data_IF_729654525823
#
_entry.id   IF_729654525823
#
_cell.length_a   1.000
_cell.length_b   1.000
_cell.length_c   1.000
_cell.angle_alpha   90.00
_cell.angle_beta   90.00
_cell.angle_gamma   90.00
#
_symmetry.space_group_name_H-M   'P 1'
#
loop_
_entity.id
_entity.type
_entity.pdbx_description
1 polymer ?
#
# COMPACT_ATOMS: atom_id res chain seq x y z
N UNK A 1 0.74 22.39 -1.16
CA UNK A 1 0.78 20.82 -1.90
C UNK A 1 -1.35 20.87 -1.27
N UNK A 2 -1.62 20.77 -1.61
CA UNK A 2 -3.49 20.40 -1.65
C UNK A 2 -3.48 19.68 -0.07
N UNK A 3 -4.69 19.90 0.62
CA UNK A 3 -4.78 19.61 2.32
C UNK A 3 -5.15 17.96 1.71
N UNK A 4 -5.88 17.66 0.66
CA UNK A 4 -6.93 16.87 0.45
C UNK A 4 -5.49 15.77 -0.03
N UNK A 5 -5.05 15.66 -0.77
CA UNK A 5 -3.55 15.13 -0.71
C UNK A 5 -3.03 14.55 0.37
N UNK A 6 -2.77 15.29 1.10
CA UNK A 6 -2.06 15.23 3.01
C UNK A 6 -2.77 14.38 3.26
N UNK A 7 -4.13 14.40 3.43
CA UNK A 7 -5.30 13.59 4.03
C UNK A 7 -4.89 11.71 3.76
N UNK A 8 -4.60 11.86 1.96
CA UNK A 8 -5.68 10.53 0.77
C UNK A 8 -4.25 9.72 1.66
N UNK A 9 -2.72 10.40 1.06
CA UNK A 9 -1.68 9.48 1.76
C UNK A 9 -1.62 8.97 2.99
N UNK A 10 -1.87 9.98 3.94
CA UNK A 10 -1.96 9.75 5.52
C UNK A 10 -2.97 8.34 5.34
N UNK A 11 -4.03 8.66 4.95
CA UNK A 11 -5.14 6.81 5.19
C UNK A 11 -4.70 6.34 4.77
N UNK A 12 -4.35 6.47 3.45
CA UNK A 12 -3.00 5.24 2.06
C UNK A 12 -2.67 4.31 3.46
N UNK A 13 -0.99 5.37 3.58
CA UNK A 13 -0.36 4.69 4.64
C UNK A 13 -0.74 4.29 5.72
N UNK A 14 -2.08 4.69 6.28
CA UNK A 14 -2.45 3.98 7.76
C UNK A 14 -3.01 2.67 7.51
N UNK A 15 -3.81 2.20 6.24
CA UNK A 15 -4.37 1.08 5.83
C UNK A 15 -3.15 0.39 5.74
N UNK A 16 -2.25 0.61 5.26
CA UNK A 16 -1.00 -0.15 4.56
C UNK A 16 -0.09 -0.74 5.20
N UNK A 17 -0.25 0.01 6.66
CA UNK A 17 0.50 -0.38 8.00
C UNK A 17 -0.85 -1.56 8.57
N UNK A 18 -1.95 -1.16 9.28
CA UNK A 18 -3.05 -1.96 9.59
C UNK A 18 -3.12 -3.43 8.67
N UNK A 19 -2.70 -3.17 7.42
CA UNK A 19 -3.21 -4.72 6.75
C UNK A 19 -1.81 -5.42 6.51
N UNK A 20 -0.88 -4.74 6.53
CA UNK A 20 0.43 -5.16 6.80
C UNK A 20 1.03 -6.26 8.00
N UNK A 21 0.67 -5.40 9.31
CA UNK A 21 0.87 -5.66 10.58
C UNK A 21 0.02 -7.18 10.92
N UNK A 22 -0.91 -7.05 10.40
CA UNK A 22 -2.49 -8.23 10.31
C UNK A 22 -1.66 -9.43 9.52
N UNK A 23 -1.60 -9.00 8.09
CA UNK A 23 -0.92 -10.12 7.21
C UNK A 23 0.39 -10.91 7.87
N UNK A 24 1.55 -9.85 7.93
CA UNK A 24 2.32 -10.21 8.45
C UNK A 24 2.30 -11.32 9.41
N UNK A 25 1.76 -10.77 10.66
CA UNK A 25 1.68 -11.88 11.70
C UNK A 25 1.22 -13.21 12.11
N UNK A 26 -0.12 -13.02 11.46
CA UNK A 26 -0.65 -14.37 10.54
C UNK A 26 0.27 -15.29 10.11
N UNK A 27 1.09 -14.73 8.99
CA UNK A 27 1.54 -15.92 7.87
C UNK A 27 2.82 -15.98 8.95
N UNK A 28 3.60 -15.35 9.50
CA UNK A 28 4.47 -15.55 10.51
C UNK A 28 4.62 -16.28 11.46
N UNK A 29 3.41 -16.13 12.35
CA UNK A 29 3.23 -17.03 13.30
C UNK A 29 2.89 -18.94 12.64
N UNK A 30 1.96 -18.59 11.31
CA UNK A 30 1.63 -20.12 10.86
C UNK A 30 2.73 -20.71 10.73
N UNK A 31 3.95 -20.13 9.92
CA UNK A 31 4.67 -20.53 9.31
C UNK A 31 6.24 -21.23 9.96
N UNK A 32 6.82 -19.65 11.47
CA UNK A 32 7.95 -19.88 12.72
C UNK A 32 7.88 -21.36 13.22
N UNK A 33 6.41 -21.10 13.79
CA UNK A 33 6.97 -22.78 14.67
C UNK A 33 7.01 -24.07 13.86
N UNK A 34 6.64 -24.00 12.23
CA UNK A 34 6.68 -25.00 11.69
C UNK A 34 8.02 -25.18 11.50
N UNK A 35 8.54 -23.72 10.93
CA UNK A 35 10.03 -24.01 10.60
C UNK A 35 11.26 -24.40 11.59
N UNK A 36 10.97 -23.93 12.43
CA UNK A 36 11.25 -24.51 13.85
C UNK A 36 11.90 -25.21 13.98
N UNK A 37 10.86 -26.11 14.59
CA UNK A 37 10.74 -27.64 14.62
C UNK A 37 11.00 -27.99 13.71
N UNK A 38 10.73 -28.43 12.42
CA UNK A 38 11.34 -28.81 11.32
C UNK A 38 13.07 -29.36 10.97
N UNK A 39 13.66 -27.71 11.76
CA UNK A 39 14.97 -27.47 11.33
C UNK A 39 16.10 -27.55 12.64
N UNK A 40 15.55 -27.06 13.80
CA UNK A 40 16.34 -27.23 14.83
C UNK A 40 15.07 -28.10 16.06
N UNK A 41 14.10 -27.94 16.16
CA UNK A 41 13.89 -28.87 17.10
C UNK A 41 13.72 -28.58 18.80
N UNK A 42 12.76 -29.80 19.81
CA UNK A 42 12.64 -29.37 20.89
C UNK A 42 14.25 -28.70 21.43
N UNK A 43 15.21 -29.23 21.00
CA UNK A 43 16.41 -29.19 21.88
C UNK A 43 16.83 -27.61 21.66
N UNK A 44 16.50 -26.77 20.93
CA UNK A 44 16.16 -25.17 20.68
C UNK A 44 15.05 -24.54 21.35
N UNK A 45 14.17 -25.07 21.78
CA UNK A 45 12.60 -25.07 22.46
C UNK A 45 13.00 -23.42 23.68
N UNK A 46 13.77 -23.44 24.16
CA UNK A 46 14.62 -22.29 25.33
C UNK A 46 14.72 -20.65 24.31
N UNK A 47 15.35 -21.47 23.16
CA UNK A 47 15.69 -20.18 22.67
C UNK A 47 14.40 -19.56 21.31
N UNK A 48 13.62 -20.34 21.51
CA UNK A 48 12.22 -20.18 20.23
C UNK A 48 12.10 -18.36 20.13
N UNK A 49 12.02 -18.17 21.35
CA UNK A 49 11.35 -16.67 21.20
C UNK A 49 12.87 -15.76 20.76
N UNK A 50 13.76 -15.88 21.37
CA UNK A 50 15.13 -15.13 20.73
C UNK A 50 15.29 -15.35 19.45
N UNK A 51 15.22 -16.23 18.65
CA UNK A 51 15.32 -16.78 17.75
C UNK A 51 14.72 -15.85 16.33
N UNK A 52 13.18 -16.21 17.10
CA UNK A 52 11.87 -15.77 16.43
C UNK A 52 12.00 -14.30 16.00
N UNK A 53 12.50 -13.26 17.26
CA UNK A 53 12.62 -12.18 17.00
C UNK A 53 13.53 -11.38 16.15
N UNK A 54 14.78 -12.28 16.09
CA UNK A 54 15.70 -12.09 15.01
C UNK A 54 15.05 -12.59 13.80
N UNK A 55 14.23 -13.60 13.09
CA UNK A 55 13.62 -13.43 12.20
C UNK A 55 12.62 -12.89 11.83
N UNK A 56 11.88 -12.41 12.99
CA UNK A 56 10.24 -11.46 12.81
C UNK A 56 11.12 -10.20 11.98
N UNK A 57 12.18 -9.39 12.88
CA UNK A 57 12.38 -7.90 12.71
C UNK A 57 13.08 -8.04 11.33
N UNK A 58 14.20 -8.81 11.25
CA UNK A 58 14.61 -8.99 9.57
C UNK A 58 13.45 -9.23 8.25
N UNK A 59 12.77 -10.16 8.53
CA UNK A 59 11.77 -10.74 7.30
C UNK A 59 10.77 -9.51 7.34
N UNK A 60 10.21 -8.71 8.51
CA UNK A 60 9.33 -7.40 8.42
C UNK A 60 9.51 -6.40 7.89
N UNK A 61 11.24 -5.87 7.96
CA UNK A 61 11.99 -4.55 7.07
C UNK A 61 12.25 -5.12 5.86
N UNK A 62 12.08 -6.49 5.56
CA UNK A 62 12.69 -6.57 4.24
C UNK A 62 11.48 -6.47 3.82
N UNK A 63 10.13 -7.33 3.99
CA UNK A 63 8.99 -7.38 2.98
C UNK A 63 8.52 -5.83 2.99
N UNK A 64 8.30 -5.30 4.26
CA UNK A 64 8.08 -3.96 4.31
C UNK A 64 8.69 -3.01 2.96
N UNK A 65 9.93 -2.91 2.99
CA UNK A 65 10.71 -2.13 2.56
C UNK A 65 10.45 -3.25 0.55
N UNK A 66 9.80 -4.17 0.29
CA UNK A 66 9.69 -4.52 -1.46
C UNK A 66 8.53 -3.63 -1.49
N UNK A 67 7.39 -3.83 -0.42
CA UNK A 67 6.07 -3.79 -1.21
C UNK A 67 5.47 -2.49 -0.96
N UNK A 68 6.17 -1.79 -0.01
CA UNK A 68 5.71 -0.62 0.40
C UNK A 68 5.22 0.39 -0.94
N UNK A 69 6.70 0.73 -1.09
CA UNK A 69 6.62 1.40 -3.14
C UNK A 69 5.72 1.34 -4.11
N UNK A 70 5.86 -0.05 -4.33
CA UNK A 70 4.67 -0.84 -5.56
C UNK A 70 3.50 -0.38 -4.90
N UNK A 71 2.80 -0.55 -3.87
CA UNK A 71 1.85 -0.87 -3.30
C UNK A 71 0.95 0.42 -3.74
N UNK A 72 2.14 1.65 -2.63
CA UNK A 72 1.14 2.70 -2.29
C UNK A 72 1.29 3.54 -3.64
N UNK A 73 1.77 3.00 -4.75
CA UNK A 73 2.40 3.64 -6.27
C UNK A 73 1.12 3.34 -6.88
N UNK A 74 0.93 2.31 -6.84
CA UNK A 74 -0.09 1.31 -7.87
C UNK A 74 -1.80 1.75 -7.50
N UNK A 75 -1.45 2.19 -6.18
CA UNK A 75 -3.20 2.36 -5.12
C UNK A 75 -3.12 3.78 -5.55
N UNK A 76 -2.70 5.08 -5.24
CA UNK A 76 -2.41 5.47 -5.66
C UNK A 76 -2.58 6.29 -7.13
N UNK A 77 -1.73 5.70 -7.85
CA UNK A 77 -2.06 5.98 -9.35
C UNK A 77 -3.99 5.45 -9.36
N UNK A 78 -3.89 4.46 -9.38
CA UNK A 78 -5.77 3.91 -9.58
C UNK A 78 -6.90 4.78 -9.50
N UNK A 79 -6.61 5.23 -7.65
CA UNK A 79 -7.31 5.92 -7.33
C UNK A 79 -7.58 7.31 -7.84
N UNK A 80 -6.12 7.77 -8.06
CA UNK A 80 -5.69 9.47 -8.90
C UNK A 80 -6.70 9.41 -9.98
N UNK A 81 -6.07 8.35 -10.78
CA UNK A 81 -6.88 8.55 -12.27
C UNK A 81 -8.23 8.46 -12.16
N UNK A 82 -9.05 7.72 -11.56
CA UNK A 82 -10.57 7.36 -10.95
C UNK A 82 -11.12 8.94 -10.49
N UNK A 83 -10.60 9.36 -9.71
CA UNK A 83 -10.78 10.94 -9.43
C UNK A 83 -11.22 12.14 -10.28
N UNK A 84 -9.54 12.03 -11.20
CA UNK A 84 -9.44 12.97 -12.40
C UNK A 84 -10.76 12.61 -13.28
N UNK A 85 -10.86 11.25 -13.83
CA UNK A 85 -11.52 10.80 -14.79
C UNK A 85 -13.14 11.18 -14.77
N UNK A 86 -13.47 10.68 -13.05
CA UNK A 86 -15.05 11.30 -12.47
C UNK A 86 -15.15 12.96 -12.66
N UNK A 87 -13.86 13.84 -12.34
CA UNK A 87 -14.22 15.05 -12.32
C UNK A 87 -14.22 16.16 -13.82
N UNK A 88 -13.77 15.29 -14.77
CA UNK A 88 -13.09 15.90 -15.76
C UNK A 88 -14.47 15.70 -16.60
N UNK A 89 -15.50 14.50 -16.46
CA UNK A 89 -16.95 13.93 -16.89
C UNK A 89 -17.88 15.09 -16.76
N UNK A 90 -17.99 15.16 -15.24
CA UNK A 90 -18.62 16.51 -14.25
C UNK A 90 -18.48 17.79 -14.65
N UNK A 91 -17.31 17.87 -14.48
CA UNK A 91 -16.66 19.57 -15.06
C UNK A 91 -17.06 20.01 -16.86
N UNK A 92 -16.57 18.93 -17.47
CA UNK A 92 -16.92 19.08 -19.10
C UNK A 92 -18.41 18.89 -19.16
N UNK A 93 -19.65 18.17 -18.36
CA UNK A 93 -20.90 18.04 -18.33
C UNK A 93 -21.50 19.46 -17.85
N UNK A 94 -20.81 20.01 -16.38
CA UNK A 94 -21.56 21.03 -16.13
C UNK A 94 -21.47 22.18 -16.95
N UNK A 95 -20.14 22.46 -17.96
CA UNK A 95 -20.27 23.73 -18.87
C UNK A 95 -20.24 23.45 -20.14
N UNK A 96 -20.44 22.45 -20.65
CA UNK A 96 -20.78 22.26 -22.00
C UNK A 96 -22.32 22.37 -22.47
N UNK A 97 -22.98 21.87 -20.60
CA UNK A 97 -24.21 21.57 -20.98
C UNK A 97 -25.31 22.52 -20.55
N UNK A 98 -24.38 23.18 -19.04
CA UNK A 98 -25.04 24.34 -17.81
C UNK A 98 -24.72 25.69 -18.08
N UNK A 99 -23.78 26.07 -18.96
CA UNK A 99 -23.12 27.69 -18.95
C UNK A 99 -23.19 27.93 -20.27
N UNK A 100 -22.27 27.00 -21.02
CA UNK A 100 -21.58 27.27 -22.82
C UNK A 100 -23.19 27.68 -23.53
N UNK A 101 -24.83 27.13 -23.36
CA UNK A 101 -25.70 26.95 -24.27
C UNK A 101 -26.49 28.25 -23.70
N UNK A 102 -26.21 29.02 -22.92
CA UNK A 102 -26.81 30.08 -22.42
C UNK A 102 -25.99 31.59 -22.24
N UNK A 103 -24.68 31.42 -23.19
CA UNK A 103 -23.76 32.94 -23.23
C UNK A 103 -23.49 32.61 -24.91
N UNK A 104 -24.20 33.22 -25.86
CA UNK A 104 -23.79 33.79 -26.92
C UNK A 104 -22.56 34.65 -27.24
N UNK A 105 -21.70 33.57 -27.08
CA UNK A 105 -20.18 34.44 -27.23
C UNK A 105 -19.27 34.23 -28.15
N UNK A 106 -18.25 34.96 -28.43
CA UNK A 106 -17.31 34.53 -29.44
C UNK A 106 -16.64 33.87 -29.34
N UNK A 107 -16.07 32.73 -29.89
CA UNK A 107 -14.83 31.62 -29.61
C UNK A 107 -13.98 32.00 -28.62
N UNK A 108 -13.16 32.90 -28.82
CA UNK A 108 -12.07 33.03 -27.81
C UNK A 108 -12.25 33.60 -26.49
N UNK A 109 -13.65 34.41 -26.27
CA UNK A 109 -14.55 34.86 -24.88
C UNK A 109 -15.39 33.45 -24.46
N UNK A 110 -15.99 32.34 -25.10
CA UNK A 110 -16.18 30.71 -24.81
C UNK A 110 -15.12 30.37 -24.32
N UNK A 111 -13.78 30.56 -24.70
CA UNK A 111 -12.57 29.07 -24.53
C UNK A 111 -12.33 29.66 -23.13
N UNK A 112 -11.74 31.08 -23.06
CA UNK A 112 -11.71 31.54 -21.68
C UNK A 112 -12.59 31.91 -20.10
N UNK A 113 -13.86 31.83 -20.81
CA UNK A 113 -14.99 31.50 -19.64
C UNK A 113 -15.22 29.82 -19.37
N UNK A 114 -14.71 29.49 -20.51
CA UNK A 114 -14.89 27.70 -20.37
C UNK A 114 -13.92 27.11 -19.63
N UNK A 115 -12.09 27.46 -19.73
CA UNK A 115 -11.19 27.35 -18.73
C UNK A 115 -11.22 28.26 -17.09
N UNK A 116 -11.90 29.11 -16.88
CA UNK A 116 -12.35 29.72 -15.98
C UNK A 116 -13.15 29.16 -14.87
N UNK A 117 -14.22 28.89 -16.13
CA UNK A 117 -15.40 28.17 -15.17
C UNK A 117 -15.23 26.82 -14.73
N UNK A 118 -14.33 26.25 -15.43
CA UNK A 118 -13.94 24.63 -15.27
C UNK A 118 -12.68 24.51 -14.07
N UNK A 119 -12.20 25.65 -13.86
CA UNK A 119 -11.17 25.91 -13.24
C UNK A 119 -11.38 26.22 -11.51
N UNK A 120 -12.52 26.69 -11.72
CA UNK A 120 -13.11 26.89 -10.38
C UNK A 120 -13.98 25.69 -9.70
N UNK A 121 -14.50 25.18 -10.77
CA UNK A 121 -15.38 23.94 -10.52
C UNK A 121 -14.47 23.05 -10.11
N UNK A 122 -13.49 22.20 -10.59
CA UNK A 122 -12.37 21.41 -10.76
C UNK A 122 -11.90 21.69 -8.77
N UNK A 123 -11.75 23.00 -8.14
CA UNK A 123 -11.38 23.23 -7.16
C UNK A 123 -12.84 22.68 -5.93
N UNK A 124 -13.69 22.91 -6.09
CA UNK A 124 -14.67 22.77 -5.73
C UNK A 124 -15.23 21.06 -5.37
N UNK A 125 -14.94 20.84 -7.08
CA UNK A 125 -15.40 19.09 -6.94
C UNK A 125 -14.37 18.05 -6.83
N UNK A 126 -12.99 18.52 -6.21
CA UNK A 126 -12.18 17.73 -6.42
C UNK A 126 -12.18 16.58 -5.05
N UNK A 127 -12.38 17.39 -3.72
CA UNK A 127 -12.44 16.73 -2.37
C UNK A 127 -13.71 15.76 -2.32
N UNK A 128 -14.83 16.49 -3.03
CA UNK A 128 -16.14 15.80 -2.95
C UNK A 128 -16.05 13.84 -4.35
N UNK A 129 -15.09 14.82 -4.90
CA UNK A 129 -15.32 13.28 -6.10
C UNK A 129 -13.74 12.39 -5.65
N UNK A 130 -13.00 12.47 -4.71
CA UNK A 130 -12.09 11.64 -4.16
C UNK A 130 -12.77 11.30 -3.14
N UNK A 131 -13.32 11.74 -2.26
CA UNK A 131 -14.18 11.23 -1.43
C UNK A 131 -15.25 9.89 -1.55
N UNK A 132 -15.99 9.79 -2.24
CA UNK A 132 -16.74 9.33 -3.17
C UNK A 132 -15.86 8.10 -3.94
N UNK A 133 -14.51 8.15 -4.76
CA UNK A 133 -13.99 7.17 -4.90
C UNK A 133 -13.17 6.38 -4.07
N UNK A 134 -12.95 7.14 -2.85
CA UNK A 134 -12.07 6.30 -1.79
C UNK A 134 -12.75 5.59 -0.93
N UNK A 135 -14.37 5.78 -0.67
CA UNK A 135 -15.40 5.04 -0.26
C UNK A 135 -15.54 4.08 -0.84
N UNK A 136 -15.63 4.10 -2.45
CA UNK A 136 -16.40 3.26 -3.14
C UNK A 136 -15.45 1.63 -3.72
N UNK A 137 -14.09 2.60 -3.66
CA UNK A 137 -13.05 1.76 -4.29
C UNK A 137 -11.86 1.26 -3.71
N UNK A 138 -11.63 2.18 -3.08
CA UNK A 138 -10.57 2.08 -1.85
C UNK A 138 -9.48 0.77 -1.28
N UNK A 139 -11.17 -0.22 -0.60
CA UNK A 139 -10.20 -0.96 -0.16
C UNK A 139 -10.18 -2.57 -1.04
N UNK A 140 -11.00 -2.14 -2.58
CA UNK A 140 -10.94 -2.64 -3.55
C UNK A 140 -9.50 -2.93 -4.03
N UNK A 141 -8.98 -1.83 -4.44
CA UNK A 141 -8.03 -1.41 -5.59
C UNK A 141 -6.58 -1.50 -4.21
N UNK A 142 -6.46 -1.22 -2.89
CA UNK A 142 -5.76 -2.01 -1.92
C UNK A 142 -5.14 -3.52 -2.29
N UNK A 143 -6.22 -4.03 -1.71
CA UNK A 143 -6.17 -5.35 -2.03
C UNK A 143 -5.70 -6.23 -3.20
N UNK A 144 -6.30 -5.98 -4.35
CA UNK A 144 -5.64 -6.10 -5.75
C UNK A 144 -4.16 -6.21 -5.68
N UNK A 145 -3.47 -4.59 -5.21
CA UNK A 145 -2.13 -4.75 -5.09
C UNK A 145 -1.50 -5.15 -4.08
N UNK A 146 -1.84 -5.09 -3.05
CA UNK A 146 -1.10 -5.83 -1.62
C UNK A 146 -0.85 -6.99 -1.75
N UNK A 147 -1.79 -7.77 -1.69
CA UNK A 147 -2.11 -9.05 -1.49
C UNK A 147 -1.25 -9.81 -2.23
N UNK A 148 -0.88 -10.19 -3.78
CA UNK A 148 0.03 -10.61 -4.41
C UNK A 148 1.50 -10.03 -4.07
N UNK A 149 1.77 -8.97 -3.83
CA UNK A 149 3.19 -8.38 -3.50
C UNK A 149 3.40 -9.06 -1.99
N UNK A 150 2.42 -8.96 -1.16
CA UNK A 150 2.76 -9.37 0.06
C UNK A 150 3.21 -10.93 0.06
N UNK A 151 2.13 -12.06 -0.58
CA UNK A 151 2.16 -13.46 -0.67
C UNK A 151 3.52 -13.55 -1.69
N UNK A 152 4.34 -12.63 -2.65
CA UNK A 152 5.39 -12.83 -3.20
C UNK A 152 6.97 -12.83 -2.87
N UNK A 153 6.80 -11.59 -2.04
CA UNK A 153 7.84 -11.11 -0.74
C UNK A 153 8.24 -11.80 0.33
N UNK A 154 6.97 -12.15 0.74
CA UNK A 154 6.83 -12.58 2.13
C UNK A 154 7.81 -14.08 2.15
N UNK A 155 6.75 -15.04 1.24
CA UNK A 155 7.51 -16.50 1.40
C UNK A 155 9.49 -16.32 1.41
N UNK A 156 9.74 -15.56 0.28
CA UNK A 156 10.74 -15.76 -0.71
C UNK A 156 11.75 -15.07 1.15
N UNK A 157 11.21 -14.00 1.47
CA UNK A 157 12.13 -13.02 2.60
C UNK A 157 11.89 -14.21 3.60
N UNK A 158 11.22 -14.87 4.29
CA UNK A 158 10.97 -15.08 5.07
C UNK A 158 12.09 -16.30 5.16
N UNK A 159 12.18 -17.60 3.98
CA UNK A 159 12.96 -19.03 4.09
C UNK A 159 14.30 -18.18 3.75
N UNK A 160 14.47 -17.08 3.15
CA UNK A 160 15.98 -16.85 3.63
C UNK A 160 16.49 -16.33 4.81
N UNK A 161 15.54 -15.51 5.60
CA UNK A 161 16.12 -14.98 6.50
C UNK A 161 16.03 -16.09 7.62
N UNK A 162 15.12 -17.26 7.74
CA UNK A 162 15.33 -18.19 8.47
C UNK A 162 16.54 -18.79 8.41
N UNK A 163 16.85 -19.19 7.17
CA UNK A 163 18.33 -20.06 6.90
C UNK A 163 19.18 -19.05 7.41
N UNK A 164 19.65 -18.11 7.41
CA UNK A 164 20.88 -17.27 7.76
C UNK A 164 20.64 -17.61 9.24
N UNK A 165 19.28 -17.38 9.92
CA UNK A 165 19.57 -17.68 11.09
C UNK A 165 19.95 -18.69 11.68
N UNK A 166 19.07 -19.68 11.15
CA UNK A 166 19.58 -20.62 11.43
C UNK A 166 21.25 -21.39 10.90
N UNK A 167 21.70 -21.07 10.34
CA UNK A 167 23.05 -21.26 9.96
C UNK A 167 24.24 -20.59 11.16
N UNK A 168 23.31 -19.63 11.51
CA UNK A 168 24.17 -18.58 12.43
C UNK A 168 24.33 -19.28 13.34
N UNK A 169 23.21 -19.94 14.10
CA UNK A 169 22.62 -20.72 15.56
C UNK A 169 23.30 -22.07 15.12
N UNK A 170 23.56 -22.99 14.01
CA UNK A 170 24.53 -24.09 13.95
C UNK A 170 26.14 -23.65 14.42
N UNK A 171 26.07 -22.91 13.75
CA UNK A 171 27.54 -22.36 14.02
C UNK A 171 28.30 -21.83 15.42
N UNK A 172 27.19 -21.57 16.13
CA UNK A 172 27.46 -21.12 17.31
C UNK A 172 27.46 -22.46 18.22
N UNK A 173 26.55 -23.53 18.04
CA UNK A 173 26.47 -24.72 18.64
C UNK A 173 27.82 -25.25 18.36
N UNK A 174 28.54 -25.47 17.06
CA UNK A 174 29.24 -26.39 17.02
C UNK A 174 30.65 -25.54 17.57
N UNK A 175 30.60 -24.43 17.72
CA UNK A 175 31.91 -23.61 18.49
C UNK A 175 31.93 -23.84 19.78
N UNK A 176 30.98 -24.08 20.50
CA UNK A 176 30.56 -24.66 21.86
C UNK A 176 31.07 -25.90 22.39
N UNK A 177 30.95 -26.79 21.38
CA UNK A 177 31.75 -28.30 21.12
C UNK A 177 32.89 -28.41 20.64
N UNK A 178 33.55 -27.73 20.29
CA UNK A 178 35.03 -27.49 19.90
C UNK A 178 36.02 -26.89 21.14
N UNK A 179 35.38 -26.50 21.81
CA UNK A 179 36.32 -25.60 22.83
C UNK A 179 36.28 -26.03 24.30
#
# INVERSE_FOLDING_TARGET
>A
MDASLTIFITELNRHFEVCFDTKFHEEFEARYRRSFDQALGSAFEPRFQEIGEIVWNMTREEVRARISDDVQQNVYRSIGCEVLRRLNNEVGDGVNYGILPRLQLSPEVDEAIFREASDGQYDTLLQDKFQEVYEEKFAREFRVWFIPAFDEAFVHVFDKNFDVVFAAVALEELSKVTT
#
